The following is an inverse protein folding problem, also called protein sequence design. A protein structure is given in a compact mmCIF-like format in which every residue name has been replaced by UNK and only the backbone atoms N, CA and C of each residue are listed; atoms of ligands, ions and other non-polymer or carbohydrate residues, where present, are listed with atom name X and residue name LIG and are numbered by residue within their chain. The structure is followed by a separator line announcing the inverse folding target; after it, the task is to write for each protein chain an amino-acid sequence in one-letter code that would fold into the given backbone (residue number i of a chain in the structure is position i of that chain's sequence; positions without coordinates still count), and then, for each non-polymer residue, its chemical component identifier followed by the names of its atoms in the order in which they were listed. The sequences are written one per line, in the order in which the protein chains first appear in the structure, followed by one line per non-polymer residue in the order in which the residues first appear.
data_IF_293892744320
#
_entry.id   IF_293892744320
#
_cell.length_a   1.000
_cell.length_b   1.000
_cell.length_c   1.000
_cell.angle_alpha   90.00
_cell.angle_beta   90.00
_cell.angle_gamma   90.00
#
_symmetry.space_group_name_H-M   'P 1'
#
loop_
_entity.id
_entity.type
_entity.pdbx_description
1 polymer ?
#
# COMPACT_ATOMS: atom_id res chain seq x y z
N UNK A 1 -24.63 -14.11 -1.01
CA UNK A 1 -23.10 -13.75 -0.81
C UNK A 1 -22.87 -12.72 -1.87
N UNK A 2 -22.83 -11.66 -1.25
CA UNK A 2 -21.95 -10.43 -2.01
C UNK A 2 -21.16 -10.98 -2.62
N UNK A 3 -21.06 -10.84 -4.01
CA UNK A 3 -19.94 -11.68 -4.57
C UNK A 3 -18.89 -9.99 -5.00
N UNK A 4 -19.01 -8.92 -4.18
CA UNK A 4 -18.18 -7.92 -4.32
C UNK A 4 -16.68 -8.26 -4.13
N UNK A 5 -15.82 -8.24 -4.84
CA UNK A 5 -14.23 -8.10 -4.37
C UNK A 5 -14.03 -6.95 -4.17
N UNK A 6 -13.57 -6.88 -2.89
CA UNK A 6 -13.23 -5.45 -2.34
C UNK A 6 -11.91 -5.17 -2.32
N UNK A 7 -11.15 -4.21 -3.12
CA UNK A 7 -9.56 -3.92 -3.53
C UNK A 7 -9.03 -2.38 -2.89
N UNK A 8 -8.26 -2.68 -2.27
CA UNK A 8 -7.60 -1.46 -1.56
C UNK A 8 -6.71 -0.80 -2.32
N UNK A 9 -6.64 -0.35 -3.32
CA UNK A 9 -5.32 0.07 -4.16
C UNK A 9 -4.33 0.81 -3.48
N UNK A 10 -4.21 1.63 -2.77
CA UNK A 10 -3.31 2.16 -1.64
C UNK A 10 -2.40 2.71 -2.37
N UNK A 11 -3.22 3.86 -3.44
CA UNK A 11 -2.35 4.60 -4.14
C UNK A 11 -1.65 4.06 -4.90
N UNK A 12 -1.64 2.67 -5.39
CA UNK A 12 -1.21 2.27 -6.70
C UNK A 12 -2.23 2.49 -8.20
N UNK A 13 -1.26 2.79 -8.95
CA UNK A 13 -2.34 2.57 -10.29
C UNK A 13 -3.06 1.40 -11.23
N UNK A 14 -1.83 0.12 -10.52
CA UNK A 14 -2.73 -1.13 -11.69
C UNK A 14 -4.18 -1.33 -11.74
N UNK A 15 -5.20 -1.04 -10.37
CA UNK A 15 -6.05 -1.62 -10.66
C UNK A 15 -7.00 -0.05 -11.49
N UNK A 16 -6.54 1.26 -11.54
CA UNK A 16 -7.22 2.21 -12.33
C UNK A 16 -7.08 1.73 -13.78
N UNK A 17 -5.74 0.98 -14.30
CA UNK A 17 -5.23 0.17 -15.84
C UNK A 17 -6.21 -0.53 -16.01
N UNK A 18 -6.30 -1.66 -14.99
CA UNK A 18 -7.33 -2.33 -14.86
C UNK A 18 -8.51 -2.44 -15.52
N UNK A 19 -9.35 -0.87 -14.57
CA UNK A 19 -10.51 -0.38 -14.82
C UNK A 19 -10.52 -0.17 -16.34
N UNK A 20 -9.82 0.96 -16.43
CA UNK A 20 -9.65 1.61 -17.78
C UNK A 20 -9.21 0.59 -19.15
N UNK A 21 -9.03 -0.34 -19.34
CA UNK A 21 -8.59 -1.57 -20.52
C UNK A 21 -9.95 -2.36 -20.16
N UNK A 22 -10.61 -2.40 -19.06
CA UNK A 22 -11.87 -3.51 -19.49
C UNK A 22 -11.24 -4.72 -18.77
N UNK A 23 -10.28 -5.03 -17.67
CA UNK A 23 -9.68 -5.99 -17.93
C UNK A 23 -10.22 -7.13 -16.59
N UNK A 24 -11.12 -6.52 -15.92
CA UNK A 24 -12.14 -6.96 -14.25
C UNK A 24 -13.43 -7.14 -15.26
N UNK A 25 -13.45 -6.26 -15.94
CA UNK A 25 -14.73 -6.68 -16.95
C UNK A 25 -14.96 -7.91 -17.55
N UNK A 26 -13.95 -7.92 -18.66
CA UNK A 26 -13.25 -9.37 -19.48
C UNK A 26 -13.42 -10.61 -18.49
N UNK A 27 -12.92 -10.48 -17.14
CA UNK A 27 -12.92 -11.54 -16.13
C UNK A 27 -14.31 -11.76 -15.21
N UNK A 28 -15.37 -10.93 -15.88
CA UNK A 28 -16.21 -11.07 -15.17
C UNK A 28 -16.66 -10.77 -13.58
N UNK A 29 -15.64 -9.58 -13.25
CA UNK A 29 -15.16 -9.44 -11.49
C UNK A 29 -16.11 -8.72 -11.38
N UNK A 30 -17.27 -8.24 -10.13
CA UNK A 30 -17.94 -7.46 -9.42
C UNK A 30 -17.05 -7.11 -8.50
N UNK A 31 -16.40 -5.89 -8.69
CA UNK A 31 -15.63 -5.44 -7.48
C UNK A 31 -15.81 -4.02 -7.39
N UNK A 32 -15.29 -3.42 -5.85
CA UNK A 32 -15.53 -2.19 -5.43
C UNK A 32 -13.80 -1.55 -5.07
N UNK A 33 -13.12 -0.45 -5.84
CA UNK A 33 -12.16 0.31 -5.26
C UNK A 33 -12.23 0.96 -3.96
N UNK A 34 -11.96 0.28 -2.75
CA UNK A 34 -12.04 1.38 -1.93
C UNK A 34 -11.12 2.52 -1.68
N UNK A 35 -11.60 3.67 -1.51
CA UNK A 35 -10.87 5.01 -1.58
C UNK A 35 -9.86 4.87 -0.59
N UNK A 36 -8.87 5.25 -0.85
CA UNK A 36 -7.84 4.72 0.65
C UNK A 36 -6.67 6.11 0.91
N UNK A 37 -7.62 7.35 0.29
CA UNK A 37 -6.67 8.80 0.49
C UNK A 37 -7.79 9.27 0.94
N UNK A 38 -8.45 9.21 2.11
CA UNK A 38 -9.68 9.53 2.54
C UNK A 38 -9.49 11.43 3.18
N UNK A 39 -8.19 11.98 3.38
CA UNK A 39 -6.94 13.05 3.88
C UNK A 39 -6.64 13.27 3.22
N UNK A 40 -6.28 14.81 2.79
CA UNK A 40 -4.99 15.72 2.87
C UNK A 40 -4.11 15.87 3.48
N UNK A 41 -4.77 15.93 5.01
CA UNK A 41 -3.93 15.83 6.25
C UNK A 41 -3.51 14.41 5.98
N UNK A 42 -2.52 14.47 6.72
CA UNK A 42 -1.44 13.18 6.54
C UNK A 42 -1.71 11.87 8.02
N UNK A 43 -2.60 12.20 8.49
CA UNK A 43 -3.18 11.40 9.99
C UNK A 43 -3.68 9.82 10.35
N UNK A 44 -4.64 9.65 8.82
CA UNK A 44 -4.78 8.49 8.22
C UNK A 44 -3.99 7.38 8.52
N UNK A 45 -2.36 7.28 8.23
CA UNK A 45 -1.74 6.23 8.15
C UNK A 45 -0.65 6.67 9.79
N UNK A 46 -0.93 7.67 10.63
CA UNK A 46 -0.64 7.63 11.85
C UNK A 46 -1.25 6.91 12.81
N UNK A 47 -1.11 5.61 13.03
CA UNK A 47 -1.83 4.65 14.03
C UNK A 47 -1.58 4.27 15.41
N UNK A 48 -0.29 5.70 15.38
CA UNK A 48 -0.10 5.33 17.01
C UNK A 48 1.16 4.85 17.28
N UNK A 49 1.91 4.65 18.58
CA UNK A 49 3.05 4.23 18.63
C UNK A 49 3.28 2.83 18.29
N UNK A 50 4.13 2.32 17.69
CA UNK A 50 4.60 1.34 17.24
C UNK A 50 3.41 0.16 16.69
N UNK A 51 2.46 0.95 15.80
CA UNK A 51 1.36 0.33 15.23
C UNK A 51 1.87 0.82 13.55
N UNK A 52 1.66 0.11 12.66
CA UNK A 52 2.18 0.38 11.61
C UNK A 52 1.15 -0.54 10.31
N UNK A 53 1.25 -0.73 9.32
CA UNK A 53 0.73 -1.63 8.05
C UNK A 53 0.80 -3.19 8.69
N UNK A 54 1.91 -3.48 9.51
CA UNK A 54 1.93 -4.83 9.56
C UNK A 54 0.49 -5.31 10.98
N UNK A 55 0.31 -4.31 11.64
CA UNK A 55 -0.99 -5.16 12.70
C UNK A 55 -1.92 -4.49 12.43
N UNK A 56 -2.16 -3.94 10.94
CA UNK A 56 -3.37 -3.93 10.10
C UNK A 56 -3.69 -5.51 9.21
N UNK A 57 -2.34 -5.97 9.03
CA UNK A 57 -2.63 -7.68 8.50
C UNK A 57 -2.83 -8.44 9.31
N UNK A 58 -2.23 -8.24 10.71
CA UNK A 58 -2.61 -9.25 11.71
C UNK A 58 -4.07 -9.29 12.10
N UNK A 59 -4.52 -8.13 12.51
CA UNK A 59 -6.20 -7.80 13.08
C UNK A 59 -7.27 -8.37 11.31
N UNK A 60 -6.73 -8.38 10.69
CA UNK A 60 -7.22 -8.80 9.46
C UNK A 60 -7.80 -7.89 8.56
N UNK A 61 -7.65 -7.40 7.30
CA UNK A 61 -8.38 -6.25 6.52
C UNK A 61 -10.02 -6.44 5.98
N UNK A 62 -10.66 -5.33 5.84
CA UNK A 62 -11.83 -5.98 5.03
C UNK A 62 -12.18 -6.13 3.36
N UNK A 63 -10.66 -5.63 2.73
CA UNK A 63 -10.20 -5.94 1.69
C UNK A 63 -9.86 -7.39 1.11
N UNK A 64 -10.19 -7.90 -0.53
CA UNK A 64 -10.21 -9.05 -0.41
C UNK A 64 -8.52 -9.36 -0.96
N UNK A 65 -7.83 -7.61 -1.85
CA UNK A 65 -6.56 -6.92 -1.76
C UNK A 65 -6.25 -6.12 -1.67
N UNK A 66 -5.12 -5.76 -1.38
CA UNK A 66 -4.37 -4.50 -0.28
C UNK A 66 -3.11 -4.94 -0.78
N UNK A 67 -2.08 -3.70 -0.39
CA UNK A 67 -0.98 -3.35 -0.17
C UNK A 67 -0.42 -3.01 0.76
N UNK A 68 0.86 -2.68 0.82
CA UNK A 68 2.14 -2.19 1.89
C UNK A 68 3.41 -1.97 1.02
N UNK A 69 4.44 -1.23 1.87
CA UNK A 69 5.91 -1.95 1.38
C UNK A 69 6.15 -3.54 1.19
N UNK A 70 7.44 -3.34 0.68
CA UNK A 70 7.65 -5.09 0.40
C UNK A 70 7.99 -5.57 1.45
N UNK A 71 8.49 -5.05 2.73
CA UNK A 71 9.00 -5.51 3.70
C UNK A 71 7.36 -5.66 4.60
N UNK A 72 6.68 -4.98 4.88
CA UNK A 72 5.76 -5.45 5.33
C UNK A 72 4.61 -6.78 4.79
N UNK A 73 4.31 -6.22 3.61
CA UNK A 73 3.96 -7.81 3.00
C UNK A 73 4.34 -9.00 3.03
N UNK A 74 6.07 -8.93 2.64
CA UNK A 74 6.53 -10.40 2.64
C UNK A 74 6.47 -10.60 4.25
N UNK A 75 6.48 -10.28 5.57
CA UNK A 75 6.34 -10.20 7.07
C UNK A 75 4.50 -10.66 7.60
N UNK A 76 4.00 -10.33 6.85
CA UNK A 76 2.68 -10.66 6.64
C UNK A 76 2.10 -12.31 6.36
N UNK A 77 2.60 -12.42 5.01
CA UNK A 77 2.50 -13.33 4.15
C UNK A 77 3.20 -14.51 4.84
N UNK A 78 4.33 -14.13 5.31
CA UNK A 78 5.24 -15.73 5.96
C UNK A 78 4.75 -15.42 7.61
N UNK A 79 4.08 -14.91 7.86
CA UNK A 79 3.27 -14.67 8.93
C UNK A 79 1.92 -15.60 9.47
N UNK A 80 1.47 -15.65 7.86
CA UNK A 80 0.06 -16.26 7.87
C UNK A 80 -0.98 -15.41 7.58
N UNK A 81 -0.67 -14.14 7.76
CA UNK A 81 -1.79 -13.12 7.31
C UNK A 81 -1.83 -12.41 6.27
N UNK A 82 -2.38 -13.36 5.07
CA UNK A 82 -2.51 -13.28 3.69
C UNK A 82 -1.77 -14.65 2.61
N UNK A 83 -1.79 -14.09 1.61
CA UNK A 83 -0.71 -14.22 0.63
C UNK A 83 0.02 -13.21 -0.48
N UNK A 84 0.74 -13.29 -0.66
CA UNK A 84 1.26 -12.65 -2.20
C UNK A 84 1.64 -13.07 -2.92
N UNK A 85 1.19 -11.91 -3.99
CA UNK A 85 0.99 -11.98 -5.42
C UNK A 85 2.42 -11.14 -5.59
N UNK A 86 3.35 -12.33 -5.68
CA UNK A 86 4.81 -11.43 -6.33
C UNK A 86 4.75 -10.94 -8.05
N UNK A 87 4.57 -11.29 -8.66
CA UNK A 87 4.10 -10.60 -9.77
C UNK A 87 3.63 -9.16 -10.41
N UNK A 88 3.17 -8.60 -9.01
CA UNK A 88 2.53 -7.40 -9.44
C UNK A 88 3.41 -6.38 -8.11
N UNK A 89 4.41 -5.53 -8.88
CA UNK A 89 5.14 -4.96 -7.50
C UNK A 89 5.48 -3.76 -8.44
N UNK A 90 5.52 -2.62 -7.91
CA UNK A 90 5.98 -1.19 -8.50
C UNK A 90 7.58 -0.89 -7.64
N UNK A 91 8.40 -0.28 -7.97
CA UNK A 91 9.40 -0.27 -7.43
C UNK A 91 9.99 1.30 -8.03
N UNK A 92 9.89 2.05 -6.61
CA UNK A 92 10.08 3.87 -7.00
C UNK A 92 11.49 4.36 -6.19
N UNK A 93 11.97 5.06 -6.78
CA UNK A 93 13.40 5.49 -5.86
C UNK A 93 12.70 6.26 -4.36
N UNK A 94 13.66 5.43 -3.74
CA UNK A 94 13.58 6.61 -2.18
C UNK A 94 14.61 7.21 -1.71
N UNK A 95 13.75 8.20 -0.92
CA UNK A 95 15.27 8.49 -0.25
C UNK A 95 15.24 9.44 0.95
N UNK A 96 15.57 10.16 1.78
CA UNK A 96 15.47 10.79 2.96
C UNK A 96 16.05 12.63 1.82
N UNK A 97 14.66 13.24 2.17
CA UNK A 97 14.36 14.37 1.51
C UNK A 97 14.70 15.85 2.79
N UNK A 98 15.57 16.78 2.64
CA UNK A 98 15.70 17.61 3.37
C UNK A 98 15.13 19.22 2.32
N UNK A 99 15.55 20.25 3.28
CA UNK A 99 14.92 21.39 3.04
C UNK A 99 15.91 21.84 1.53
N UNK A 100 16.00 22.50 0.99
CA UNK A 100 16.77 23.09 -0.10
C UNK A 100 17.87 23.55 0.11
N UNK A 101 17.79 24.66 1.45
CA UNK A 101 18.99 25.12 2.08
C UNK A 101 19.39 24.66 3.24
N UNK A 102 19.00 23.36 3.47
CA UNK A 102 19.95 22.02 4.33
C UNK A 102 21.37 22.59 4.41
N UNK A 103 21.95 21.78 5.28
CA UNK A 103 23.32 21.97 5.14
C UNK A 103 23.55 20.54 4.83
N UNK A 104 22.84 19.66 5.36
CA UNK A 104 23.11 18.02 4.98
C UNK A 104 23.17 17.70 3.42
N UNK A 105 24.26 17.27 2.86
CA UNK A 105 24.45 17.45 0.83
C UNK A 105 24.75 15.48 0.80
N UNK A 106 25.28 14.67 2.16
CA UNK A 106 26.04 13.40 2.17
C UNK A 106 25.46 13.28 3.51
N UNK A 107 25.57 11.22 3.16
CA UNK A 107 24.82 10.67 4.31
C UNK A 107 25.68 11.19 5.91
N UNK A 108 26.87 11.28 5.67
CA UNK A 108 27.42 11.59 6.72
C UNK A 108 27.20 13.12 7.48
N UNK A 109 26.17 13.84 6.91
CA UNK A 109 25.86 14.88 7.56
C UNK A 109 24.69 14.68 8.45
N UNK A 110 24.16 13.47 8.74
CA UNK A 110 22.98 12.62 9.08
C UNK A 110 23.58 12.30 10.59
N UNK A 111 25.07 11.99 10.71
CA UNK A 111 25.53 11.87 11.95
C UNK A 111 25.30 12.95 12.80
N UNK A 112 24.69 12.37 13.97
CA UNK A 112 25.28 13.52 15.06
C UNK A 112 26.33 14.04 15.72
#
# INVERSE_FOLDING_TARGET
MDNNFVIAPHMRLHEWVAVEKGYFDDEGLVYTLEDQLKSATNHVHDLGDKVGAYQTFEKGRSSDVSCACHWTVNVAAASGHGRLYGKAYSVSPCGIFVPADSDIRTPEDLAN
#
